data_IF_790346283139
#
_entry.id   IF_790346283139
#
_cell.length_a   1.000
_cell.length_b   1.000
_cell.length_c   1.000
_cell.angle_alpha   90.00
_cell.angle_beta   90.00
_cell.angle_gamma   90.00
#
_symmetry.space_group_name_H-M   'P 1'
#
loop_
_entity.id
_entity.type
_entity.pdbx_description
1 polymer ?
#
# COMPACT_ATOMS: atom_id res chain seq x y z
N UNK A 1 7.98 7.89 35.52
CA UNK A 1 6.99 8.64 34.50
C UNK A 1 5.86 7.33 34.52
N UNK A 2 5.04 7.44 34.47
CA UNK A 2 3.64 6.49 34.50
C UNK A 2 3.40 6.28 32.70
N UNK A 3 4.34 5.46 32.21
CA UNK A 3 3.73 4.93 31.02
C UNK A 3 2.96 3.59 30.90
N UNK A 4 2.08 3.87 30.46
CA UNK A 4 1.32 3.04 29.66
C UNK A 4 1.88 1.39 29.59
N UNK A 5 2.31 0.54 30.66
CA UNK A 5 2.91 -0.83 30.49
C UNK A 5 1.99 -1.63 29.44
N UNK A 6 2.31 -2.95 29.35
CA UNK A 6 1.60 -3.93 28.66
C UNK A 6 0.90 -4.23 29.71
N UNK A 7 0.74 -4.26 31.25
CA UNK A 7 0.17 -5.19 32.04
C UNK A 7 -1.70 -3.92 31.37
N UNK A 8 -1.45 -2.45 31.55
CA UNK A 8 -2.49 -1.55 31.66
C UNK A 8 -3.42 -2.00 30.31
N UNK A 9 -2.80 -1.90 29.05
CA UNK A 9 -3.02 -1.86 27.63
C UNK A 9 -3.81 -3.12 28.28
N UNK A 10 -3.19 -4.36 28.53
CA UNK A 10 -4.31 -5.93 28.69
C UNK A 10 -5.68 -5.59 29.65
N UNK A 11 -5.50 -4.66 29.88
CA UNK A 11 -6.72 -4.34 31.29
C UNK A 11 -7.94 -3.76 30.76
N UNK A 12 -7.20 -2.45 29.36
CA UNK A 12 -8.51 -1.79 28.57
C UNK A 12 -8.93 -3.03 27.44
N UNK A 13 -7.68 -3.39 26.95
CA UNK A 13 -8.36 -4.78 26.01
C UNK A 13 -9.15 -5.52 26.79
N UNK A 14 -9.29 -5.99 27.72
CA UNK A 14 -9.96 -7.08 28.44
C UNK A 14 -11.45 -6.50 28.76
N UNK A 15 -11.49 -4.85 29.19
CA UNK A 15 -12.90 -4.28 29.29
C UNK A 15 -13.33 -4.43 28.22
N UNK A 16 -13.13 -3.65 27.09
CA UNK A 16 -13.57 -3.24 25.74
C UNK A 16 -13.80 -4.73 24.96
N UNK A 17 -13.29 -6.25 25.38
CA UNK A 17 -13.87 -7.41 25.36
C UNK A 17 -14.89 -8.15 25.68
N UNK A 18 -15.26 -7.51 27.09
CA UNK A 18 -16.62 -7.66 28.18
C UNK A 18 -17.55 -6.90 27.36
N UNK A 19 -17.26 -5.69 27.10
CA UNK A 19 -18.56 -4.90 26.33
C UNK A 19 -18.80 -5.23 25.16
N UNK A 20 -17.91 -5.26 24.35
CA UNK A 20 -18.15 -5.45 23.00
C UNK A 20 -18.30 -7.17 22.29
N UNK A 21 -17.42 -8.03 23.42
CA UNK A 21 -17.61 -9.59 23.51
C UNK A 21 -16.23 -9.94 22.41
N UNK A 22 -15.37 -10.82 22.54
CA UNK A 22 -14.17 -11.39 21.78
C UNK A 22 -14.37 -11.81 20.54
N UNK A 23 -15.55 -12.00 19.86
CA UNK A 23 -15.62 -12.16 18.42
C UNK A 23 -15.67 -10.87 17.94
N UNK A 24 -16.03 -9.79 18.27
CA UNK A 24 -16.04 -8.81 17.74
C UNK A 24 -14.48 -8.07 16.92
N UNK A 25 -13.81 -7.93 18.05
CA UNK A 25 -12.27 -7.83 17.62
C UNK A 25 -11.52 -8.78 16.29
N UNK A 26 -11.72 -9.82 16.17
CA UNK A 26 -11.07 -10.66 15.31
C UNK A 26 -12.29 -10.47 13.49
N UNK A 27 -13.58 -9.97 13.69
CA UNK A 27 -14.38 -9.73 12.68
C UNK A 27 -13.90 -8.19 12.50
N UNK A 28 -13.67 -7.06 13.19
CA UNK A 28 -12.96 -6.49 12.55
C UNK A 28 -11.90 -6.23 12.02
N UNK A 29 -10.94 -7.02 12.80
CA UNK A 29 -9.50 -6.69 12.21
C UNK A 29 -9.56 -7.75 10.54
N UNK A 30 -10.15 -8.96 10.37
CA UNK A 30 -10.70 -9.74 9.28
C UNK A 30 -11.18 -8.15 8.10
N UNK A 31 -11.99 -7.48 8.48
CA UNK A 31 -13.01 -6.68 7.60
C UNK A 31 -11.49 -5.53 7.33
N UNK A 32 -10.83 -4.88 8.27
CA UNK A 32 -10.01 -3.60 8.17
C UNK A 32 -8.51 -4.43 6.97
N UNK A 33 -8.22 -5.38 7.76
CA UNK A 33 -7.24 -6.39 6.85
C UNK A 33 -7.28 -7.09 5.03
N UNK A 34 -8.48 -6.87 5.23
CA UNK A 34 -9.09 -7.00 3.83
C UNK A 34 -9.13 -5.80 3.06
N UNK A 35 -9.45 -4.71 3.36
CA UNK A 35 -9.97 -3.04 3.08
C UNK A 35 -8.25 -2.75 2.73
N UNK A 36 -7.57 -2.88 3.82
CA UNK A 36 -5.90 -2.47 3.21
C UNK A 36 -5.42 -3.23 2.42
N UNK A 37 -5.46 -4.82 2.01
CA UNK A 37 -5.26 -5.40 1.13
C UNK A 37 -5.47 -5.11 -0.52
N UNK A 38 -6.99 -4.96 -0.14
CA UNK A 38 -7.55 -3.89 -1.50
C UNK A 38 -6.76 -3.19 -1.79
N UNK A 39 -6.24 -2.26 -0.79
CA UNK A 39 -6.21 -0.65 -0.86
C UNK A 39 -5.02 -0.79 -1.30
N UNK A 40 -3.95 -1.71 -0.66
CA UNK A 40 -2.25 -2.07 -1.47
C UNK A 40 -2.70 -2.45 -2.68
N UNK A 41 -3.23 -3.57 -3.47
CA UNK A 41 -3.40 -4.00 -4.82
C UNK A 41 -4.03 -3.21 -5.80
N UNK A 42 -4.68 -2.06 -5.41
CA UNK A 42 -5.67 -0.75 -6.08
C UNK A 42 -3.75 -0.23 -6.40
N UNK A 43 -3.37 0.55 -4.92
CA UNK A 43 -1.70 1.18 -5.08
C UNK A 43 -0.89 0.86 -6.26
N UNK A 44 -1.08 -0.84 -5.83
CA UNK A 44 -0.05 -1.57 -6.86
C UNK A 44 -0.15 -1.33 -8.33
N UNK A 45 -1.19 -2.10 -8.95
CA UNK A 45 -2.12 -1.72 -10.16
C UNK A 45 -1.84 -0.40 -11.33
N UNK A 46 -2.17 0.78 -10.33
CA UNK A 46 -2.26 2.07 -10.55
C UNK A 46 -0.55 2.32 -10.85
N UNK A 47 0.20 2.12 -9.86
CA UNK A 47 1.38 2.65 -9.87
C UNK A 47 2.38 1.76 -11.65
N UNK A 48 1.70 0.85 -11.13
CA UNK A 48 2.69 -0.72 -13.27
C UNK A 48 1.71 0.52 -13.90
N UNK A 49 0.64 0.66 -13.85
CA UNK A 49 0.00 1.51 -15.04
C UNK A 49 0.58 2.66 -15.73
N UNK A 50 0.86 3.34 -14.65
CA UNK A 50 1.61 4.72 -15.16
C UNK A 50 2.85 4.80 -15.33
N UNK A 51 3.63 3.53 -14.43
CA UNK A 51 4.67 3.51 -15.46
C UNK A 51 4.93 2.73 -16.54
N UNK A 52 3.96 1.74 -17.13
CA UNK A 52 3.75 1.38 -18.33
C UNK A 52 3.25 2.43 -19.57
N UNK A 53 2.51 3.55 -19.25
CA UNK A 53 2.14 4.81 -19.70
C UNK A 53 3.18 5.90 -19.67
N UNK A 54 4.01 6.01 -18.98
CA UNK A 54 5.42 6.94 -19.04
C UNK A 54 6.52 6.15 -19.51
N UNK A 55 6.60 5.19 -19.89
CA UNK A 55 7.82 4.35 -20.32
C UNK A 55 7.39 3.96 -21.73
N UNK A 56 5.89 4.16 -22.00
CA UNK A 56 5.41 3.90 -23.42
C UNK A 56 5.58 5.55 -24.40
N UNK A 57 6.01 6.54 -23.61
CA UNK A 57 5.73 7.85 -23.90
C UNK A 57 6.92 8.62 -24.36
N UNK A 58 8.15 7.96 -23.97
CA UNK A 58 9.33 7.95 -24.45
C UNK A 58 10.62 7.22 -24.70
N UNK A 59 9.78 6.66 -26.43
CA UNK A 59 10.36 6.45 -27.14
C UNK A 59 10.98 7.76 -27.75
N UNK A 60 12.73 7.66 -27.63
CA UNK A 60 13.63 8.52 -28.28
C UNK A 60 13.52 8.41 -29.12
N UNK A 61 12.97 9.03 -30.35
CA UNK A 61 12.85 9.21 -32.07
C UNK A 61 14.31 9.44 -32.18
N UNK A 62 14.98 8.20 -32.57
CA UNK A 62 15.59 7.89 -33.95
C UNK A 62 15.58 8.03 -35.50
N UNK A 63 16.23 9.44 -35.57
CA UNK A 63 16.66 9.44 -37.02
C UNK A 63 17.46 11.09 -37.12
N UNK A 64 18.44 10.88 -36.87
CA UNK A 64 19.60 11.69 -37.87
C UNK A 64 20.26 10.95 -38.81
N UNK A 65 20.55 11.04 -39.85
CA UNK A 65 21.43 9.70 -40.49
C UNK A 65 23.23 10.59 -40.26
N UNK A 66 24.13 9.14 -40.30
CA UNK A 66 24.91 9.35 -40.93
C UNK A 66 25.09 9.39 -42.22
N UNK A 67 25.05 10.89 -42.37
CA UNK A 67 25.71 11.00 -43.83
C UNK A 67 27.79 11.13 -43.77
N UNK A 68 28.53 10.20 -44.07
CA UNK A 68 29.90 9.80 -44.87
C UNK A 68 29.68 10.44 -46.20
N UNK A 69 30.03 12.06 -46.25
CA UNK A 69 30.68 12.46 -47.43
C UNK A 69 31.12 13.82 -47.29
N UNK A 70 32.90 13.28 -47.70
CA UNK A 70 33.96 14.26 -48.33
C UNK A 70 34.16 15.86 -48.13
N UNK A 71 34.76 16.01 -48.16
CA UNK A 71 35.53 17.43 -47.87
C UNK A 71 36.87 17.25 -47.63
#
# INVERSE_FOLDING_TARGET
MFGIGYPELLVILFIILLIYGGAKLPELAKGMGKAVNEFKKAKDGVEDSIKKELSSTEKPNQNKPEEKDKT
#
